data_IF_874036928496
#
_entry.id   IF_874036928496
#
_cell.length_a   1.000
_cell.length_b   1.000
_cell.length_c   1.000
_cell.angle_alpha   90.00
_cell.angle_beta   90.00
_cell.angle_gamma   90.00
#
_symmetry.space_group_name_H-M   'P 1'
#
loop_
_entity.id
_entity.type
_entity.pdbx_description
1 polymer ?
#
# COMPACT_ATOMS: atom_id res chain seq x y z
N UNK A 1 -4.64 -12.43 -1.31
CA UNK A 1 -4.02 -13.79 -1.53
C UNK A 1 -2.98 -13.93 -2.12
N UNK A 2 -3.06 -13.28 -3.48
CA UNK A 2 -2.09 -12.56 -4.54
C UNK A 2 -0.74 -12.37 -3.95
N UNK A 3 -0.63 -11.51 -3.25
CA UNK A 3 0.62 -10.75 -2.57
C UNK A 3 1.17 -11.97 -1.25
N UNK A 4 0.45 -12.32 -0.92
CA UNK A 4 1.08 -13.60 0.21
C UNK A 4 1.84 -15.09 -0.86
N UNK A 5 0.89 -15.43 -1.55
CA UNK A 5 1.68 -16.54 -2.25
C UNK A 5 3.04 -15.64 -3.19
N UNK A 6 2.81 -14.55 -3.64
CA UNK A 6 3.84 -13.93 -4.16
C UNK A 6 5.27 -14.08 -3.01
N UNK A 7 4.86 -13.41 -2.00
CA UNK A 7 6.02 -13.32 -1.00
C UNK A 7 6.59 -14.81 -0.51
N UNK A 8 5.73 -15.78 -0.48
CA UNK A 8 6.42 -17.02 0.47
C UNK A 8 6.17 -18.01 -1.10
N UNK A 9 7.25 -18.45 -2.45
CA UNK A 9 6.92 -19.22 -3.26
C UNK A 9 7.71 -20.73 -2.79
N UNK A 10 7.84 -20.53 -2.18
CA UNK A 10 8.70 -22.06 -1.87
C UNK A 10 7.84 -22.58 -0.42
N UNK A 11 6.99 -21.70 -0.04
CA UNK A 11 6.38 -22.32 1.35
C UNK A 11 5.08 -22.50 0.39
N UNK A 12 4.66 -21.89 0.02
CA UNK A 12 2.98 -22.32 -0.69
C UNK A 12 3.11 -22.65 -2.10
N UNK A 13 3.84 -23.23 -2.43
CA UNK A 13 4.22 -23.81 -3.89
C UNK A 13 3.94 -25.41 -3.66
N UNK A 14 4.50 -25.92 -2.28
CA UNK A 14 4.11 -27.38 -1.90
C UNK A 14 2.91 -27.43 -1.81
N UNK A 15 1.99 -28.06 -2.80
CA UNK A 15 0.82 -28.93 -3.19
C UNK A 15 -0.28 -27.98 -1.97
N UNK A 16 -0.71 -29.01 -0.89
CA UNK A 16 -1.98 -28.66 0.17
C UNK A 16 -1.85 -27.54 0.83
N UNK A 17 -1.10 -26.57 1.48
CA UNK A 17 -0.65 -25.55 1.97
C UNK A 17 -1.10 -24.28 0.93
N UNK A 18 -1.34 -24.33 0.36
CA UNK A 18 -2.30 -22.83 -0.25
C UNK A 18 -3.80 -22.79 -0.26
N UNK A 19 -3.92 -24.36 -0.24
CA UNK A 19 -5.45 -24.70 -0.09
C UNK A 19 -5.59 -24.65 1.56
N UNK A 20 -5.21 -25.18 2.38
CA UNK A 20 -5.28 -24.99 3.81
C UNK A 20 -5.29 -23.20 4.07
N UNK A 21 -4.18 -22.70 3.66
CA UNK A 21 -3.76 -21.22 4.10
C UNK A 21 -5.08 -20.21 3.78
N UNK A 22 -6.12 -21.27 2.57
CA UNK A 22 -6.95 -20.24 1.95
C UNK A 22 -8.45 -20.57 2.71
N UNK A 23 -8.57 -21.73 3.24
CA UNK A 23 -9.21 -22.33 4.16
C UNK A 23 -9.56 -21.37 5.62
N UNK A 24 -8.39 -21.46 5.98
CA UNK A 24 -7.98 -20.70 6.89
C UNK A 24 -8.41 -19.47 6.99
N UNK A 25 -7.95 -18.46 6.36
CA UNK A 25 -8.06 -16.89 6.28
C UNK A 25 -9.67 -17.11 5.57
N UNK A 26 -10.58 -18.18 5.00
CA UNK A 26 -12.08 -17.88 4.81
C UNK A 26 -12.91 -18.18 5.89
N UNK A 27 -12.38 -19.50 6.83
CA UNK A 27 -12.89 -19.50 8.10
C UNK A 27 -12.86 -18.67 8.41
N UNK A 28 -11.57 -17.56 9.19
CA UNK A 28 -11.51 -16.19 9.80
C UNK A 28 -12.49 -15.42 9.44
N UNK A 29 -12.94 -15.07 8.15
CA UNK A 29 -13.22 -13.84 7.47
C UNK A 29 -15.32 -14.42 7.92
N UNK A 30 -15.18 -15.72 7.64
CA UNK A 30 -16.58 -16.41 8.13
C UNK A 30 -16.73 -15.87 9.90
N UNK A 31 -15.93 -16.30 10.40
CA UNK A 31 -16.12 -16.15 11.78
C UNK A 31 -16.24 -14.43 12.64
N UNK A 32 -15.65 -13.84 11.62
CA UNK A 32 -15.90 -11.76 11.48
C UNK A 32 -16.98 -11.46 11.10
N UNK A 33 -16.72 -12.20 10.05
CA UNK A 33 -18.93 -11.94 9.08
C UNK A 33 -20.14 -12.37 10.33
N UNK A 34 -20.16 -13.28 10.92
CA UNK A 34 -21.15 -13.97 11.90
C UNK A 34 -21.17 -13.19 12.97
N UNK A 35 -20.06 -12.59 13.59
CA UNK A 35 -20.18 -11.29 14.68
C UNK A 35 -20.68 -9.99 13.78
N UNK A 36 -20.43 -9.75 12.71
CA UNK A 36 -21.28 -8.26 12.15
C UNK A 36 -22.54 -8.89 11.55
N UNK A 37 -23.41 -10.14 11.55
CA UNK A 37 -25.02 -10.54 11.64
C UNK A 37 -26.25 -10.62 13.05
N UNK A 38 -24.84 -10.44 13.97
CA UNK A 38 -25.82 -10.44 15.43
C UNK A 38 -26.37 -9.00 15.57
N UNK A 39 -27.68 -9.23 16.49
CA UNK A 39 -28.64 -8.18 17.04
C UNK A 39 -27.99 -6.81 16.96
N UNK A 40 -26.71 -6.70 17.19
CA UNK A 40 -25.63 -5.56 17.41
C UNK A 40 -24.68 -5.39 15.99
N UNK A 41 -24.73 -6.59 15.21
CA UNK A 41 -23.74 -6.00 14.35
C UNK A 41 -23.91 -4.91 13.36
N UNK A 42 -24.71 -4.13 13.18
CA UNK A 42 -24.78 -3.14 12.52
C UNK A 42 -24.38 -1.96 12.78
N UNK A 43 -23.90 -1.26 14.20
CA UNK A 43 -23.00 -0.81 14.82
C UNK A 43 -21.72 -0.87 14.59
N UNK A 44 -21.37 -2.23 14.61
CA UNK A 44 -19.79 -2.65 13.79
C UNK A 44 -19.49 -2.74 13.14
N UNK A 45 -20.84 -2.76 11.89
CA UNK A 45 -20.59 -2.77 10.66
C UNK A 45 -20.47 -1.15 10.34
N UNK A 46 -21.26 -0.35 11.16
CA UNK A 46 -20.95 1.12 10.56
C UNK A 46 -19.75 1.81 11.06
N UNK A 47 -19.06 1.61 12.34
CA UNK A 47 -17.49 1.62 12.73
C UNK A 47 -16.30 1.59 12.16
N UNK A 48 -16.38 -0.07 11.61
CA UNK A 48 -15.51 -0.87 10.52
C UNK A 48 -15.88 0.25 8.94
N UNK A 49 -16.86 0.28 8.81
CA UNK A 49 -17.19 1.12 7.71
C UNK A 49 -16.76 2.74 7.73
N UNK A 50 -16.78 3.30 8.40
CA UNK A 50 -16.38 4.76 9.09
C UNK A 50 -15.25 4.81 9.18
N UNK A 51 -14.11 3.72 9.59
CA UNK A 51 -12.82 3.49 10.42
C UNK A 51 -12.15 3.14 9.66
N UNK A 52 -12.06 1.68 8.37
CA UNK A 52 -11.55 1.50 7.48
C UNK A 52 -11.74 1.57 6.46
N UNK A 53 -13.04 1.34 5.93
CA UNK A 53 -13.56 1.32 4.64
C UNK A 53 -13.92 3.77 4.23
N UNK A 54 -13.54 4.53 4.85
CA UNK A 54 -13.32 5.53 5.07
C UNK A 54 -12.24 6.19 3.80
N UNK A 55 -12.89 6.89 3.31
CA UNK A 55 -11.93 7.81 2.59
C UNK A 55 -10.70 7.92 3.13
N UNK A 56 -10.54 8.48 3.82
CA UNK A 56 -9.63 9.06 4.66
C UNK A 56 -8.62 8.03 4.81
N UNK A 57 -8.24 6.79 5.25
CA UNK A 57 -7.57 6.44 5.45
C UNK A 57 -6.97 5.43 3.74
N UNK A 58 -7.87 5.61 3.68
CA UNK A 58 -7.55 4.82 1.50
C UNK A 58 -6.73 6.04 1.04
N UNK A 59 -7.09 7.50 1.22
CA UNK A 59 -7.04 8.59 0.54
C UNK A 59 -5.40 8.91 1.23
N UNK A 60 -5.06 8.67 2.78
CA UNK A 60 -3.77 8.96 3.11
C UNK A 60 -3.23 7.80 2.55
N UNK A 61 -3.27 6.06 2.33
CA UNK A 61 -2.52 5.31 1.72
C UNK A 61 -2.22 5.71 0.43
N UNK A 62 -3.09 6.07 -0.35
CA UNK A 62 -2.98 6.62 -1.69
C UNK A 62 -1.97 7.46 -1.71
N UNK A 63 -2.10 8.57 -1.44
CA UNK A 63 -1.30 9.89 -1.22
C UNK A 63 0.40 9.20 -0.57
N UNK A 64 0.43 8.50 0.16
CA UNK A 64 1.80 7.81 0.77
C UNK A 64 2.20 6.72 -0.73
N UNK A 65 1.31 6.37 -1.50
CA UNK A 65 1.98 5.03 -2.24
C UNK A 65 2.33 6.51 -3.76
N UNK A 66 1.31 7.38 -4.15
CA UNK A 66 1.56 8.63 -4.80
C UNK A 66 3.03 8.92 -4.82
N UNK A 67 3.10 9.60 -3.06
CA UNK A 67 4.91 10.03 -2.78
C UNK A 67 5.74 9.12 -3.39
N UNK A 68 5.67 7.89 -2.82
CA UNK A 68 6.98 6.85 -2.96
C UNK A 68 6.58 6.51 -3.98
N UNK A 69 5.88 6.40 -5.43
CA UNK A 69 6.39 5.90 -6.49
C UNK A 69 6.97 7.19 -7.78
N UNK A 70 6.46 8.79 -7.23
CA UNK A 70 6.96 9.62 -7.83
C UNK A 70 8.46 10.41 -7.59
N UNK A 71 8.13 10.27 -6.07
CA UNK A 71 9.67 10.53 -5.63
C UNK A 71 10.56 9.69 -5.28
N UNK A 72 10.27 8.93 -4.48
CA UNK A 72 11.46 7.67 -4.11
C UNK A 72 11.82 7.10 -5.14
N UNK A 73 10.87 6.35 -5.70
CA UNK A 73 11.28 5.07 -7.01
C UNK A 73 11.61 6.25 -8.08
N UNK A 74 10.89 7.85 -8.09
CA UNK A 74 11.51 8.51 -9.27
C UNK A 74 11.03 7.95 -10.82
N UNK A 75 10.32 9.57 -10.97
CA UNK A 75 9.22 9.29 -12.02
C UNK A 75 9.94 9.14 -13.32
N UNK A 76 10.99 9.70 -13.97
CA UNK A 76 11.79 8.95 -15.20
C UNK A 76 11.89 7.34 -15.20
N UNK A 77 12.28 6.62 -14.38
CA UNK A 77 12.61 4.96 -13.91
C UNK A 77 11.23 4.44 -14.28
N UNK A 78 10.22 5.15 -13.41
CA UNK A 78 8.62 4.83 -13.36
C UNK A 78 8.02 4.67 -15.10
N UNK A 79 8.73 5.96 -16.08
CA UNK A 79 8.79 5.98 -17.58
C UNK A 79 9.35 5.17 -18.45
N UNK A 80 10.43 4.99 -17.91
CA UNK A 80 11.56 4.28 -18.47
C UNK A 80 11.03 2.69 -18.52
N UNK A 81 10.29 1.78 -17.39
CA UNK A 81 9.75 1.00 -17.01
C UNK A 81 8.51 0.70 -17.80
N UNK A 82 7.79 1.44 -17.65
CA UNK A 82 6.55 2.03 -18.66
C UNK A 82 6.94 1.26 -20.20
N UNK A 83 7.96 2.58 -20.57
CA UNK A 83 8.54 2.21 -22.09
C UNK A 83 8.79 0.73 -22.45
N UNK A 84 9.18 0.11 -21.38
CA UNK A 84 10.17 -1.58 -21.86
C UNK A 84 8.76 -2.24 -21.86
N UNK A 85 7.52 -1.86 -21.24
CA UNK A 85 6.15 -2.99 -20.85
C UNK A 85 5.56 -2.94 -22.50
N UNK A 86 5.10 -1.28 -22.45
CA UNK A 86 4.31 -1.15 -23.90
C UNK A 86 5.19 -1.21 -25.24
N UNK A 87 6.66 -1.09 -25.15
CA UNK A 87 7.16 -0.72 -26.21
C UNK A 87 6.93 0.07 -27.25
N UNK A 88 6.47 1.06 -26.93
CA UNK A 88 6.74 2.61 -27.34
C UNK A 88 6.68 3.90 -25.82
N UNK A 89 6.88 4.65 -26.27
CA UNK A 89 6.99 5.99 -25.03
C UNK A 89 5.94 6.98 -25.17
N UNK A 90 5.25 6.66 -24.23
CA UNK A 90 3.58 7.49 -23.69
C UNK A 90 4.44 8.88 -24.13
N UNK A 91 2.92 9.87 -24.14
CA UNK A 91 3.01 11.34 -24.36
C UNK A 91 4.07 11.62 -22.57
N UNK A 92 4.78 12.69 -22.79
CA UNK A 92 4.99 13.50 -21.23
C UNK A 92 4.04 14.04 -20.68
N UNK A 93 3.05 14.53 -21.11
CA UNK A 93 1.95 14.97 -20.25
C UNK A 93 1.15 13.72 -19.20
N UNK A 94 1.22 12.96 -19.79
CA UNK A 94 0.68 11.25 -18.85
C UNK A 94 1.47 11.73 -17.70
N UNK A 95 3.18 11.44 -17.60
CA UNK A 95 3.08 11.61 -16.68
C UNK A 95 3.43 12.34 -15.92
N UNK A 96 3.79 13.85 -16.14
CA UNK A 96 3.17 14.71 -15.40
C UNK A 96 1.71 14.73 -14.80
N UNK A 97 0.42 14.10 -15.33
CA UNK A 97 -0.59 13.56 -14.94
C UNK A 97 -0.88 12.90 -13.70
N UNK A 98 0.28 11.54 -14.01
CA UNK A 98 0.41 11.08 -12.79
C UNK A 98 1.19 11.30 -11.59
N UNK A 99 2.38 11.93 -12.01
CA UNK A 99 3.08 12.35 -11.12
C UNK A 99 2.83 13.68 -10.43
N UNK A 100 1.88 14.52 -10.48
CA UNK A 100 1.73 15.76 -9.86
C UNK A 100 0.31 15.80 -9.63
N UNK A 101 -0.74 15.28 -11.00
CA UNK A 101 -2.13 15.75 -10.66
C UNK A 101 -2.54 14.39 -9.67
N UNK A 102 -2.53 13.28 -9.68
CA UNK A 102 -2.57 12.54 -8.40
C UNK A 102 -2.53 13.15 -7.48
N UNK A 103 -1.30 12.63 -7.09
CA UNK A 103 -0.99 13.26 -5.38
C UNK A 103 -1.60 14.66 -5.59
N UNK A 104 -1.80 15.87 -5.69
CA UNK A 104 -2.06 16.97 -5.89
C UNK A 104 -3.96 16.41 -5.35
N UNK A 105 -4.77 15.68 -6.12
CA UNK A 105 -6.01 15.71 -6.20
C UNK A 105 -6.47 14.29 -4.79
N UNK A 106 -5.46 13.69 -4.86
CA UNK A 106 -5.62 12.66 -3.84
C UNK A 106 -5.36 13.47 -2.33
N UNK A 107 -4.75 14.23 -2.28
CA UNK A 107 -4.04 15.95 -1.06
C UNK A 107 -5.15 16.69 -1.09
N UNK A 108 -5.89 16.66 -1.91
CA UNK A 108 -6.84 18.17 -2.15
C UNK A 108 -8.08 17.31 -1.54
N UNK A 109 -9.00 15.98 -1.67
CA UNK A 109 -9.37 15.07 -1.44
C UNK A 109 -9.38 14.90 0.13
N UNK A 110 -7.94 14.80 0.63
CA UNK A 110 -8.02 14.32 1.92
C UNK A 110 -8.38 15.72 3.04
N UNK A 111 -7.71 16.57 2.27
CA UNK A 111 -7.92 18.04 3.12
C UNK A 111 -9.36 18.24 3.33
N UNK A 112 -9.93 18.27 2.09
CA UNK A 112 -11.57 18.76 2.28
C UNK A 112 -12.32 17.34 2.92
N UNK A 113 -12.04 16.30 3.17
CA UNK A 113 -12.81 15.07 4.10
C UNK A 113 -12.38 15.74 5.60
N UNK A 114 -11.01 15.89 5.61
CA UNK A 114 -10.56 16.66 7.04
C UNK A 114 -11.39 17.57 7.09
N UNK A 115 -11.28 18.42 6.62
CA UNK A 115 -12.28 19.71 7.15
C UNK A 115 -13.94 19.61 6.86
N UNK A 116 -14.43 18.64 6.41
CA UNK A 116 -15.76 18.13 6.68
C UNK A 116 -16.20 17.10 7.44
N UNK A 117 -14.79 16.78 8.28
CA UNK A 117 -14.84 15.63 9.57
C UNK A 117 -16.09 16.00 10.49
N UNK A 118 -16.97 15.84 10.09
CA UNK A 118 -18.27 15.89 10.95
C UNK A 118 -17.68 14.47 11.84
N UNK A 119 -17.62 14.73 13.48
CA UNK A 119 -17.59 13.32 14.03
C UNK A 119 -18.95 12.27 13.99
N UNK A 120 -18.86 11.40 13.96
CA UNK A 120 -20.05 10.29 13.72
C UNK A 120 -20.84 10.29 14.47
N UNK A 121 -21.83 11.12 14.39
CA UNK A 121 -23.22 10.98 14.95
C UNK A 121 -24.23 10.33 14.26
N UNK A 122 -24.45 8.97 14.98
CA UNK A 122 -25.70 8.52 15.16
C UNK A 122 -26.78 8.53 15.49
N UNK A 123 -27.35 9.36 14.99
CA UNK A 123 -28.74 9.44 14.85
C UNK A 123 -29.05 10.60 16.22
N UNK A 124 -27.91 11.33 16.36
CA UNK A 124 -27.93 12.67 17.15
C UNK A 124 -28.14 12.28 18.54
N UNK A 125 -28.34 10.74 19.13
CA UNK A 125 -28.72 10.45 20.34
C UNK A 125 -27.38 9.11 20.65
N UNK A 126 -27.03 8.84 20.11
CA UNK A 126 -25.93 7.37 20.25
C UNK A 126 -24.70 8.03 20.14
N UNK A 127 -24.04 8.26 21.32
CA UNK A 127 -22.51 8.24 21.63
C UNK A 127 -21.85 7.30 21.42
N UNK A 128 -20.57 6.80 20.53
CA UNK A 128 -19.77 5.97 20.58
C UNK A 128 -19.05 6.15 21.80
N UNK A 129 -19.37 4.65 22.72
CA UNK A 129 -18.26 4.56 23.62
C UNK A 129 -16.93 5.23 23.03
N UNK A 130 -15.93 5.52 24.37
CA UNK A 130 -14.58 5.92 24.06
C UNK A 130 -13.38 4.53 23.34
N UNK A 131 -13.92 3.57 23.87
CA UNK A 131 -13.20 2.34 23.51
C UNK A 131 -13.20 2.51 21.92
N UNK A 132 -14.52 2.68 21.14
CA UNK A 132 -14.76 2.30 20.08
C UNK A 132 -14.31 3.48 18.62
N UNK A 133 -14.20 4.54 19.60
CA UNK A 133 -13.12 5.48 18.79
C UNK A 133 -11.34 5.41 18.90
N UNK A 134 -11.51 4.48 19.99
CA UNK A 134 -9.73 3.50 20.63
C UNK A 134 -9.54 2.67 19.63
N UNK A 135 -10.40 1.84 19.52
CA UNK A 135 -10.12 0.88 18.45
C UNK A 135 -10.20 1.24 16.68
N UNK A 136 -11.21 2.09 16.58
CA UNK A 136 -10.91 2.79 15.04
C UNK A 136 -9.52 3.55 14.52
N UNK A 137 -8.96 4.18 15.90
CA UNK A 137 -7.91 5.20 15.56
C UNK A 137 -6.84 3.79 15.80
N UNK A 138 -7.01 2.92 16.47
CA UNK A 138 -6.08 1.47 16.47
C UNK A 138 -5.83 0.49 14.87
N UNK A 139 -7.15 0.45 14.33
CA UNK A 139 -7.06 -0.41 12.82
C UNK A 139 -6.37 0.81 11.61
N UNK A 140 -6.26 2.62 11.83
CA UNK A 140 -6.11 2.99 10.89
C UNK A 140 -4.44 2.88 10.80
N UNK A 141 -3.95 3.09 12.38
CA UNK A 141 -2.81 3.55 12.91
C UNK A 141 -2.29 1.86 12.74
N UNK A 142 -2.63 1.19 12.92
CA UNK A 142 -1.93 -0.44 12.35
C UNK A 142 -2.07 -1.17 11.13
N UNK A 143 -2.69 -0.32 10.09
CA UNK A 143 -2.35 -0.06 8.82
C UNK A 143 -1.62 0.81 8.00
N UNK A 144 -1.02 1.78 8.47
CA UNK A 144 -0.92 3.01 8.42
C UNK A 144 0.75 2.50 8.81
N UNK A 145 1.30 2.03 10.49
CA UNK A 145 2.60 1.70 10.97
C UNK A 145 3.43 0.76 10.33
N UNK A 146 2.48 -0.65 9.72
CA UNK A 146 3.17 -1.26 8.56
C UNK A 146 3.71 -0.72 7.40
N UNK A 147 3.70 -0.03 6.86
CA UNK A 147 4.68 0.79 5.79
C UNK A 147 6.37 1.04 6.23
N UNK A 148 5.77 2.18 7.43
CA UNK A 148 7.02 2.79 8.35
C UNK A 148 8.03 1.70 9.26
N UNK A 149 6.73 0.48 9.05
CA UNK A 149 7.66 -0.34 10.43
C UNK A 149 8.57 -1.48 9.51
N UNK A 150 8.25 -1.69 8.15
CA UNK A 150 8.71 -2.21 7.26
C UNK A 150 9.92 -1.56 6.54
N UNK A 151 10.13 -0.51 6.50
CA UNK A 151 11.07 0.62 5.69
C UNK A 151 12.24 0.80 6.88
N UNK A 152 12.25 0.94 8.53
CA UNK A 152 12.74 0.79 9.44
C UNK A 152 13.26 -0.76 9.41
N UNK A 153 12.52 -1.52 9.42
CA UNK A 153 13.17 -3.11 9.54
C UNK A 153 14.07 -3.45 8.73
N UNK A 154 13.80 -2.89 7.44
CA UNK A 154 14.40 -3.05 6.32
C UNK A 154 16.06 -2.37 6.79
N UNK A 155 15.92 -1.03 6.88
CA UNK A 155 17.09 -0.23 7.33
C UNK A 155 17.87 -0.68 8.51
N UNK A 156 17.30 -1.45 9.27
CA UNK A 156 18.16 -1.84 11.00
C UNK A 156 18.61 -3.11 10.15
N UNK A 157 18.05 -3.97 9.56
CA UNK A 157 18.60 -5.23 9.21
C UNK A 157 19.97 -4.99 7.52
N UNK A 158 19.65 -4.21 7.09
CA UNK A 158 20.55 -4.12 6.12
C UNK A 158 21.93 -3.64 6.60
N UNK A 159 23.43 -4.03 5.96
CA UNK A 159 24.59 -3.82 6.29
C UNK A 159 25.04 -2.41 5.56
N UNK A 160 25.83 -1.90 5.92
CA UNK A 160 26.39 -0.85 5.66
C UNK A 160 25.82 0.82 6.56
N UNK A 161 26.29 1.71 5.91
CA UNK A 161 26.14 3.35 6.34
C UNK A 161 24.64 3.77 5.80
N UNK A 162 23.45 4.16 7.15
CA UNK A 162 22.68 4.88 6.34
C UNK A 162 21.89 5.25 5.34
N UNK A 163 22.95 6.01 4.26
CA UNK A 163 22.97 6.79 3.55
C UNK A 163 22.92 5.88 2.34
N UNK A 164 23.93 4.84 2.54
CA UNK A 164 23.94 3.21 1.06
C UNK A 164 23.11 2.74 1.40
N UNK A 165 22.25 2.25 2.52
CA UNK A 165 21.05 1.61 2.71
C UNK A 165 20.06 1.98 2.04
N UNK A 166 19.72 3.31 2.52
CA UNK A 166 18.41 4.30 1.99
C UNK A 166 18.72 4.35 0.41
N UNK A 167 19.86 4.43 -0.19
CA UNK A 167 20.30 4.04 -1.77
C UNK A 167 20.05 3.14 -1.96
N UNK A 168 20.80 1.81 -1.73
CA UNK A 168 20.26 0.50 -1.74
C UNK A 168 18.59 -0.17 -1.66
N UNK A 169 17.73 0.62 -0.60
CA UNK A 169 16.97 0.06 -0.17
C UNK A 169 15.39 0.85 -1.43
N UNK A 170 16.17 1.71 -1.96
CA UNK A 170 15.31 2.66 -3.05
C UNK A 170 15.75 2.20 -4.49
N UNK A 171 16.59 1.20 -4.75
CA UNK A 171 17.10 0.41 -5.94
C UNK A 171 16.05 -0.42 -6.09
N UNK A 172 15.33 -0.71 -7.30
CA UNK A 172 14.56 -1.74 -7.78
C UNK A 172 15.38 -2.75 -8.32
N UNK A 173 15.07 -3.80 -7.88
CA UNK A 173 15.13 -5.22 -8.60
C UNK A 173 15.80 -5.16 -10.31
N UNK A 174 16.50 -5.67 -10.17
CA UNK A 174 17.10 -5.45 -11.70
C UNK A 174 16.39 -6.73 -12.88
N UNK A 175 15.27 -7.00 -12.18
CA UNK A 175 14.75 -8.04 -12.85
C UNK A 175 13.76 -7.36 -14.58
N UNK A 176 14.43 -6.28 -15.52
CA UNK A 176 13.84 -6.25 -15.81
C UNK A 176 15.04 -5.60 -17.19
N UNK A 177 14.29 -6.47 -18.57
CA UNK A 177 15.03 -6.57 -19.55
C UNK A 177 16.16 -5.54 -20.23
N UNK A 178 15.65 -4.26 -19.70
CA UNK A 178 16.74 -3.20 -20.34
C UNK A 178 18.05 -2.73 -19.26
N UNK A 179 17.86 -3.34 -17.58
CA UNK A 179 19.39 -3.01 -16.82
C UNK A 179 19.90 -4.02 -17.31
N UNK A 180 19.42 -5.13 -17.59
CA UNK A 180 20.42 -6.38 -18.62
C UNK A 180 21.16 -5.61 -19.41
N UNK A 181 20.37 -5.55 -20.42
CA UNK A 181 20.74 -5.06 -21.70
C UNK A 181 22.00 -3.84 -21.41
N UNK A 182 21.69 -3.03 -20.65
CA UNK A 182 22.37 -1.52 -19.95
C UNK A 182 24.09 -2.31 -19.84
N UNK A 183 23.80 -3.16 -18.74
CA UNK A 183 25.11 -3.84 -18.23
C UNK A 183 25.72 -4.68 -19.34
N UNK A 184 25.38 -5.24 -20.42
CA UNK A 184 25.67 -6.00 -21.45
C UNK A 184 26.75 -5.07 -22.36
N UNK A 185 25.66 -4.26 -22.77
CA UNK A 185 26.30 -3.09 -23.24
C UNK A 185 27.78 -2.54 -22.95
N UNK A 186 27.94 -2.08 -21.65
CA UNK A 186 28.72 -1.82 -20.74
C UNK A 186 29.89 -1.98 -20.64
N UNK A 187 29.65 -3.68 -20.46
CA UNK A 187 30.49 -4.58 -20.75
C UNK A 187 31.25 -4.77 -21.89
N UNK A 188 30.23 -4.94 -22.95
CA UNK A 188 31.21 -4.60 -24.03
C UNK A 188 32.06 -3.41 -24.95
N UNK A 189 32.01 -2.66 -24.17
CA UNK A 189 32.47 -1.31 -24.22
C UNK A 189 33.42 -1.20 -24.02
N UNK A 190 33.69 -1.64 -22.58
CA UNK A 190 35.29 -1.60 -22.40
C UNK A 190 36.06 -3.23 -22.17
N UNK A 191 35.63 -3.91 -23.46
CA UNK A 191 36.97 -4.82 -24.26
C UNK A 191 37.05 -3.87 -26.04
#
# INVERSE_FOLDING_TARGET
MTSVTDRFPTVLRHGWHRKLFLLGLCSFCFLIGLFMVTEGGLYILQLFDHYVCSGATLLFLAICQSVTVGWIYGADRFYGNIEDMIGYRPLPLIKYCWLYVTPTICTGTFVFSLLKYSPLKFNNTYIYPWWAYGFGWFLTASSLCWIPLTMVYRLYYGKGTLLQRLQFLSSPADDLPMAKRETERLHLSTL
#
